data_IF_841131337660
#
_entry.id   IF_841131337660
#
_cell.length_a   1.000
_cell.length_b   1.000
_cell.length_c   1.000
_cell.angle_alpha   90.00
_cell.angle_beta   90.00
_cell.angle_gamma   90.00
#
_symmetry.space_group_name_H-M   'P 1'
#
loop_
_entity.id
_entity.type
_entity.pdbx_description
1 polymer ?
#
# COMPACT_ATOMS: atom_id res chain seq x y z
N UNK A 1 -10.49 7.61 -2.58
CA UNK A 1 -9.90 7.27 -1.56
C UNK A 1 -8.79 8.18 -1.53
N UNK A 2 -7.64 8.14 -2.47
CA UNK A 2 -7.00 8.92 -2.72
C UNK A 2 -7.09 10.72 -1.86
N UNK A 3 -8.51 11.48 -2.38
CA UNK A 3 -8.59 12.77 -1.86
C UNK A 3 -9.05 13.11 -0.71
N UNK A 4 -9.71 11.91 0.21
CA UNK A 4 -9.91 11.79 1.46
C UNK A 4 -8.81 11.76 2.56
N UNK A 5 -7.46 10.67 1.87
CA UNK A 5 -6.18 11.01 2.67
C UNK A 5 -4.87 12.27 2.64
N UNK A 6 -5.32 12.92 1.38
CA UNK A 6 -4.70 13.88 1.03
C UNK A 6 -4.91 15.38 2.05
N UNK A 7 -6.53 15.78 2.02
CA UNK A 7 -7.17 16.72 2.91
C UNK A 7 -6.13 16.87 4.77
N UNK A 8 -6.39 15.23 4.90
CA UNK A 8 -5.82 15.31 6.63
C UNK A 8 -4.02 15.55 6.59
N UNK A 9 -3.84 15.06 5.36
CA UNK A 9 -2.17 15.18 5.72
C UNK A 9 -1.97 16.84 5.32
N UNK A 10 -2.46 17.46 4.56
CA UNK A 10 -2.11 19.08 4.49
C UNK A 10 -2.64 19.55 5.79
N UNK A 11 -3.32 19.50 6.56
CA UNK A 11 -3.79 19.92 7.56
C UNK A 11 -3.02 19.85 8.55
N UNK A 12 -2.80 18.62 8.93
CA UNK A 12 -1.56 18.43 10.02
C UNK A 12 -0.41 18.60 9.81
N UNK A 13 0.22 18.61 8.16
CA UNK A 13 1.43 19.17 7.95
C UNK A 13 1.19 20.99 8.46
N UNK A 14 0.36 21.59 8.20
CA UNK A 14 0.36 22.99 8.56
C UNK A 14 0.26 23.15 9.49
N UNK A 15 -0.69 22.46 10.37
CA UNK A 15 -0.85 22.68 12.30
C UNK A 15 0.88 22.27 12.78
N UNK A 16 1.39 21.29 12.42
CA UNK A 16 2.49 20.61 12.65
C UNK A 16 3.64 22.20 13.06
N UNK A 17 3.63 22.72 11.67
CA UNK A 17 4.59 23.79 11.03
C UNK A 17 4.35 25.26 11.92
N UNK A 18 2.92 25.21 11.82
CA UNK A 18 2.31 26.28 12.52
C UNK A 18 2.55 26.38 13.88
N UNK A 19 2.58 25.33 14.69
CA UNK A 19 2.65 25.16 16.26
C UNK A 19 4.55 25.33 16.38
N UNK A 20 5.19 24.74 15.45
CA UNK A 20 6.64 25.00 15.75
C UNK A 20 6.99 26.46 15.59
N UNK A 21 6.49 27.07 14.48
CA UNK A 21 6.67 28.41 14.21
C UNK A 21 6.82 29.45 15.41
N UNK A 22 5.64 29.04 15.69
CA UNK A 22 5.05 29.52 17.03
C UNK A 22 5.91 30.05 18.60
N UNK A 23 6.56 28.43 18.40
CA UNK A 23 7.55 27.82 19.26
C UNK A 23 8.70 28.53 19.24
N UNK A 24 9.55 28.81 18.38
CA UNK A 24 10.64 29.40 17.92
C UNK A 24 10.45 30.85 18.06
N UNK A 25 9.35 31.35 17.57
CA UNK A 25 8.95 32.71 18.00
C UNK A 25 8.86 33.64 19.23
N UNK A 26 8.23 32.63 20.11
CA UNK A 26 8.07 32.58 21.42
C UNK A 26 9.33 32.20 22.39
N UNK A 27 10.05 31.59 22.06
CA UNK A 27 11.34 30.62 23.46
C UNK A 27 12.59 31.40 22.47
N UNK A 28 12.91 31.97 21.19
CA UNK A 28 14.13 32.73 20.81
C UNK A 28 15.38 31.80 20.86
N UNK A 29 16.33 32.40 22.22
CA UNK A 29 17.19 31.96 22.05
C UNK A 29 17.07 30.04 21.98
N UNK A 30 16.51 29.61 22.93
CA UNK A 30 16.20 28.50 23.25
C UNK A 30 15.44 27.44 21.98
N UNK A 31 14.64 28.29 21.13
CA UNK A 31 14.93 27.56 19.32
C UNK A 31 15.87 26.71 19.02
N UNK A 32 17.16 27.51 19.39
CA UNK A 32 17.98 26.73 18.41
C UNK A 32 18.26 25.21 18.72
N UNK A 33 17.70 24.62 19.99
CA UNK A 33 17.29 23.29 20.16
C UNK A 33 16.79 22.59 19.36
N UNK A 34 15.44 23.06 18.36
CA UNK A 34 14.54 22.76 17.56
C UNK A 34 14.76 21.88 16.33
N UNK A 35 16.04 22.54 15.39
CA UNK A 35 15.76 22.20 14.28
C UNK A 35 16.68 21.18 14.63
N UNK A 36 17.82 20.40 14.99
CA UNK A 36 18.38 19.52 15.18
C UNK A 36 17.84 17.98 15.67
N UNK A 37 16.59 18.74 16.38
CA UNK A 37 15.63 17.41 16.82
C UNK A 37 14.70 17.71 15.55
N UNK A 38 14.22 17.86 14.75
CA UNK A 38 13.33 17.90 13.36
C UNK A 38 14.01 17.71 12.45
N UNK A 39 15.09 17.44 12.43
CA UNK A 39 15.92 17.12 11.52
C UNK A 39 16.38 15.88 12.11
N UNK A 40 16.49 15.04 13.23
CA UNK A 40 17.02 13.82 13.35
C UNK A 40 14.85 13.20 13.29
N UNK A 41 14.42 13.81 13.71
CA UNK A 41 13.08 13.17 13.07
C UNK A 41 12.66 13.33 11.82
N UNK A 42 12.71 13.89 10.97
CA UNK A 42 12.73 13.70 9.17
C UNK A 42 14.14 12.38 9.16
N UNK A 43 14.80 12.50 9.46
CA UNK A 43 15.98 11.41 9.03
C UNK A 43 15.59 9.71 9.83
N UNK A 44 14.85 10.30 10.65
CA UNK A 44 14.20 8.84 11.06
C UNK A 44 13.12 7.87 10.59
N UNK A 45 12.20 9.00 9.84
CA UNK A 45 11.13 9.04 9.31
C UNK A 45 11.33 7.74 8.38
N UNK A 46 12.52 8.91 7.30
CA UNK A 46 12.96 8.67 6.14
C UNK A 46 13.53 7.41 6.03
N UNK A 47 14.56 6.71 7.00
CA UNK A 47 15.18 5.71 7.33
C UNK A 47 14.48 4.50 6.90
N UNK A 48 13.15 4.61 8.55
CA UNK A 48 12.07 3.17 8.77
C UNK A 48 11.17 3.10 7.31
N UNK A 49 10.93 4.24 6.52
CA UNK A 49 10.34 3.79 5.23
C UNK A 49 10.77 2.81 4.64
N UNK A 50 11.60 2.41 4.80
CA UNK A 50 12.08 1.18 3.77
C UNK A 50 11.96 -0.18 4.59
N UNK A 51 12.58 -0.60 5.83
CA UNK A 51 12.09 -1.66 6.33
C UNK A 51 11.13 -2.14 6.19
N UNK A 52 9.87 -0.96 6.44
CA UNK A 52 8.46 -1.18 6.70
C UNK A 52 8.09 -1.41 5.76
N UNK A 53 8.27 -1.21 4.47
CA UNK A 53 7.72 -1.32 3.33
C UNK A 53 7.84 -2.60 2.92
N UNK A 54 9.45 -2.96 3.10
CA UNK A 54 9.81 -4.32 2.80
C UNK A 54 9.08 -5.44 3.35
N UNK A 55 8.69 -5.63 4.90
CA UNK A 55 7.87 -6.21 5.89
C UNK A 55 7.02 -6.03 5.51
N UNK A 56 6.21 -5.41 4.88
CA UNK A 56 4.27 -5.17 4.54
C UNK A 56 4.69 -6.29 3.41
N UNK A 57 5.50 -6.21 2.46
CA UNK A 57 5.28 -6.70 1.34
C UNK A 57 5.90 -8.40 1.81
N UNK A 58 6.39 -8.51 2.36
CA UNK A 58 6.39 -10.30 2.88
C UNK A 58 5.27 -10.38 3.68
N UNK A 59 4.13 -9.42 4.75
CA UNK A 59 3.05 -10.09 4.73
C UNK A 59 2.20 -10.02 3.73
N UNK A 60 1.96 -9.43 2.97
CA UNK A 60 1.49 -9.12 1.56
C UNK A 60 1.64 -10.82 0.62
N UNK A 61 2.81 -11.12 0.47
CA UNK A 61 3.16 -12.00 -0.12
C UNK A 61 2.86 -13.55 0.82
N UNK A 62 2.85 -13.65 1.92
CA UNK A 62 2.53 -14.62 2.61
C UNK A 62 1.03 -14.64 3.03
N UNK A 63 0.03 -13.56 2.64
CA UNK A 63 -1.14 -13.68 2.40
C UNK A 63 -2.16 -14.55 1.80
N UNK A 64 -1.55 -14.23 0.57
CA UNK A 64 -2.15 -14.42 -0.72
C UNK A 64 -2.13 -15.85 -1.03
N UNK A 65 -0.57 -16.83 -0.67
CA UNK A 65 -0.78 -18.35 -0.90
C UNK A 65 -1.38 -19.14 0.11
N UNK A 66 -1.92 -18.28 0.92
CA UNK A 66 -2.62 -18.51 2.65
C UNK A 66 -4.78 -18.53 2.07
N UNK A 67 -4.70 -17.76 1.55
CA UNK A 67 -6.01 -17.45 1.02
C UNK A 67 -6.40 -18.54 -0.27
N UNK A 68 -5.07 -18.53 -0.84
CA UNK A 68 -5.42 -19.80 -2.39
C UNK A 68 -5.62 -20.90 -1.82
N UNK A 69 -4.65 -21.61 -0.71
CA UNK A 69 -5.10 -22.60 -0.13
C UNK A 69 -6.40 -22.85 0.95
N UNK A 70 -7.20 -22.04 1.03
CA UNK A 70 -8.38 -21.94 1.49
C UNK A 70 -9.38 -22.20 0.58
N UNK A 71 -8.92 -21.05 -0.74
CA UNK A 71 -9.92 -21.89 -1.79
C UNK A 71 -9.56 -23.29 -2.59
N UNK A 72 -8.71 -23.86 -2.40
CA UNK A 72 -8.52 -24.71 -3.07
C UNK A 72 -8.83 -26.31 -2.16
N UNK A 73 -9.06 -26.12 -0.82
CA UNK A 73 -9.48 -26.44 0.09
C UNK A 73 -11.11 -27.00 0.26
N UNK A 74 -11.68 -25.69 -0.24
CA UNK A 74 -13.23 -25.43 -0.32
C UNK A 74 -13.18 -26.03 -1.58
N UNK A 75 -12.74 -26.06 -2.53
CA UNK A 75 -13.11 -26.43 -4.10
C UNK A 75 -12.68 -28.05 -3.92
N UNK A 76 -11.74 -28.62 -3.34
CA UNK A 76 -11.48 -29.80 -3.42
C UNK A 76 -11.93 -30.64 -2.11
N UNK A 77 -12.55 -30.56 -0.93
CA UNK A 77 -13.11 -30.40 -0.08
C UNK A 77 -13.77 -32.24 -0.19
N UNK A 78 -14.03 -32.78 -1.15
CA UNK A 78 -15.10 -33.99 -1.32
C UNK A 78 -13.49 -35.04 -2.36
N UNK A 79 -12.66 -34.48 -2.90
CA UNK A 79 -11.47 -34.60 -3.30
C UNK A 79 -10.45 -35.52 -1.97
N UNK A 80 -10.40 -34.56 -1.49
CA UNK A 80 -9.37 -34.31 -0.07
C UNK A 80 -9.90 -35.36 0.77
N UNK A 81 -10.98 -35.85 1.17
CA UNK A 81 -12.10 -36.38 2.16
C UNK A 81 -11.53 -38.11 1.58
N UNK A 82 -12.12 -38.29 0.02
CA UNK A 82 -12.22 -39.20 -0.84
C UNK A 82 -11.06 -40.11 -1.10
N UNK A 83 -9.53 -39.44 -0.70
CA UNK A 83 -8.66 -40.17 -0.77
C UNK A 83 -7.79 -40.74 0.88
N UNK A 84 -8.53 -40.21 1.97
CA UNK A 84 -8.76 -40.50 2.97
C UNK A 84 -7.87 -39.76 4.17
N UNK A 85 -7.83 -40.28 5.31
CA UNK A 85 -6.82 -39.63 6.29
C UNK A 85 -5.61 -38.83 5.88
N UNK A 86 -5.08 -39.55 5.43
CA UNK A 86 -3.53 -39.02 5.10
C UNK A 86 -3.11 -38.10 4.02
N UNK A 87 -3.91 -37.52 3.39
CA UNK A 87 -4.11 -36.65 2.91
C UNK A 87 -4.99 -35.59 3.36
N UNK A 88 -5.80 -35.38 4.14
CA UNK A 88 -6.57 -34.51 4.67
C UNK A 88 -5.39 -33.93 5.86
N UNK A 89 -4.55 -35.20 6.17
CA UNK A 89 -3.83 -34.52 7.33
C UNK A 89 -1.98 -33.68 6.75
N UNK A 90 -2.19 -34.18 5.44
CA UNK A 90 -1.12 -33.60 4.16
C UNK A 90 -1.49 -31.92 4.15
N UNK A 91 -2.55 -31.89 3.92
CA UNK A 91 -3.44 -30.42 3.64
C UNK A 91 -3.53 -29.72 4.74
N UNK A 92 -3.65 -30.08 6.28
CA UNK A 92 -3.50 -29.57 7.33
C UNK A 92 -2.05 -28.71 7.87
N UNK A 93 -1.40 -29.91 7.86
CA UNK A 93 0.30 -29.53 8.07
C UNK A 93 0.51 -28.03 6.87
N UNK A 94 0.26 -28.23 5.55
CA UNK A 94 0.21 -27.36 4.33
C UNK A 94 -0.47 -25.89 5.00
N UNK A 95 -1.53 -26.16 5.32
CA UNK A 95 -2.39 -24.88 6.06
C UNK A 95 -1.48 -24.58 7.46
N UNK A 96 -1.26 -25.30 8.08
CA UNK A 96 -0.75 -24.89 9.96
C UNK A 96 0.53 -24.51 9.13
N UNK A 97 1.47 -24.63 8.13
CA UNK A 97 3.34 -23.98 7.88
C UNK A 97 2.35 -22.81 7.16
N UNK A 98 1.57 -22.21 6.44
CA UNK A 98 1.28 -21.09 5.55
C UNK A 98 0.32 -20.37 6.83
N UNK A 99 -0.39 -20.71 7.61
CA UNK A 99 -0.41 -19.59 8.42
C UNK A 99 0.64 -19.49 9.48
N UNK A 100 1.47 -20.35 9.86
CA UNK A 100 3.08 -19.90 11.05
C UNK A 100 3.42 -18.62 10.42
N UNK A 101 3.99 -19.06 8.66
CA UNK A 101 4.28 -17.97 8.03
C UNK A 101 3.85 -16.27 7.86
N UNK A 102 2.85 -16.94 7.61
CA UNK A 102 1.81 -15.79 7.75
C UNK A 102 1.44 -14.56 9.10
N UNK A 103 1.55 -15.79 10.51
CA UNK A 103 1.50 -14.87 11.54
C UNK A 103 2.22 -14.85 12.39
N UNK A 104 3.99 -15.15 11.17
CA UNK A 104 4.98 -14.24 11.75
C UNK A 104 5.98 -13.41 10.52
N UNK A 105 5.11 -13.10 9.68
CA UNK A 105 5.25 -11.71 8.79
C UNK A 105 4.14 -10.83 10.10
N UNK A 106 3.14 -11.21 9.97
CA UNK A 106 2.48 -10.56 10.70
C UNK A 106 2.51 -9.73 12.08
N UNK A 107 3.69 -10.81 12.67
CA UNK A 107 4.47 -10.21 14.38
C UNK A 107 5.42 -9.49 13.39
N UNK A 108 5.90 -9.64 12.92
CA UNK A 108 7.31 -9.02 12.15
C UNK A 108 6.59 -7.46 12.16
N UNK A 109 5.56 -7.22 11.53
CA UNK A 109 5.19 -6.04 11.00
C UNK A 109 4.80 -5.20 11.80
N UNK A 110 3.82 -6.03 13.15
CA UNK A 110 3.93 -4.87 14.70
C UNK A 110 4.69 -4.96 15.34
N UNK A 111 5.65 -5.52 15.84
CA UNK A 111 6.79 -5.42 16.38
C UNK A 111 7.45 -3.93 16.02
N UNK A 112 7.72 -4.12 14.31
CA UNK A 112 8.32 -2.89 13.66
C UNK A 112 7.63 -1.54 13.73
N UNK A 113 6.30 -1.70 13.51
CA UNK A 113 5.36 -0.14 13.78
C UNK A 113 5.40 -0.03 15.47
N UNK A 114 5.63 -1.06 16.32
CA UNK A 114 5.65 -0.24 17.70
C UNK A 114 7.20 0.36 18.13
N UNK A 115 8.00 -0.04 17.18
CA UNK A 115 9.45 0.27 17.73
C UNK A 115 9.55 1.67 16.98
N UNK A 116 9.04 1.97 15.97
CA UNK A 116 8.63 3.12 15.46
C UNK A 116 7.96 3.87 16.19
N UNK A 117 7.21 3.33 16.22
CA UNK A 117 5.95 4.60 17.84
C UNK A 117 6.67 4.84 18.82
N UNK A 118 7.39 4.22 19.32
CA UNK A 118 8.38 4.62 20.32
C UNK A 118 9.04 5.33 20.38
N UNK A 119 9.74 5.29 19.15
CA UNK A 119 10.85 6.11 18.79
C UNK A 119 10.36 7.61 18.18
N UNK A 120 9.26 7.46 17.41
CA UNK A 120 8.56 9.52 17.29
C UNK A 120 7.65 9.55 18.44
N UNK A 121 7.27 8.92 19.60
CA UNK A 121 6.96 9.42 21.01
C UNK A 121 8.16 9.88 21.37
N UNK A 122 9.44 9.45 21.81
CA UNK A 122 10.67 9.76 22.27
C UNK A 122 10.74 10.75 21.67
N UNK A 123 11.18 11.23 20.69
CA UNK A 123 11.68 12.64 20.25
C UNK A 123 10.68 13.64 20.22
N UNK A 124 9.22 13.16 20.16
CA UNK A 124 8.06 14.31 20.30
C UNK A 124 8.01 14.88 21.76
N UNK A 125 8.33 13.75 22.60
CA UNK A 125 8.60 13.97 23.85
C UNK A 125 9.34 14.94 24.41
N UNK A 126 10.49 14.67 23.52
CA UNK A 126 12.04 15.73 23.94
C UNK A 126 11.56 16.75 23.04
N UNK A 127 11.02 17.15 21.89
CA UNK A 127 10.66 18.51 21.13
C UNK A 127 9.76 19.36 22.28
N UNK A 128 8.57 18.57 23.17
CA UNK A 128 7.58 19.46 24.41
C UNK A 128 8.50 19.38 25.13
N UNK A 129 9.59 18.64 25.75
CA UNK A 129 10.33 18.90 27.04
C UNK A 129 10.98 20.53 27.05
N UNK A 130 11.52 20.57 25.64
CA UNK A 130 12.44 21.50 25.23
C UNK A 130 11.54 22.90 25.28
N UNK A 131 10.19 23.10 24.86
CA UNK A 131 9.28 23.82 24.57
C UNK A 131 8.91 24.25 26.08
N UNK A 132 8.40 23.12 26.92
CA UNK A 132 8.20 24.12 28.44
C UNK A 132 9.24 24.26 28.82
N UNK A 133 10.48 23.84 29.17
CA UNK A 133 11.27 24.60 29.72
C UNK A 133 12.01 26.09 29.07
N UNK A 134 11.99 26.24 28.35
CA UNK A 134 11.58 27.30 27.58
C UNK A 134 10.88 28.29 27.75
N UNK A 135 10.02 28.07 27.62
CA UNK A 135 8.42 28.62 28.33
C UNK A 135 8.95 29.18 30.08
N UNK A 136 9.38 28.36 30.99
CA UNK A 136 9.75 28.33 32.66
C UNK A 136 10.49 30.00 32.43
N UNK A 137 12.30 29.26 31.61
CA UNK A 137 12.95 30.43 31.41
C UNK A 137 12.77 31.57 31.41
N UNK A 138 11.67 31.61 30.30
CA UNK A 138 11.45 33.11 29.83
C UNK A 138 9.99 33.76 30.22
N UNK A 139 9.37 32.91 31.71
CA UNK A 139 8.09 33.29 32.15
C UNK A 139 8.32 34.17 32.33
N UNK A 140 9.47 35.29 32.67
CA UNK A 140 9.53 36.49 33.13
C UNK A 140 9.29 37.92 31.65
N UNK A 141 9.42 37.02 30.41
CA UNK A 141 9.32 38.19 29.44
C UNK A 141 8.36 37.74 28.59
N UNK A 142 7.32 36.70 29.03
CA UNK A 142 6.33 36.24 28.00
C UNK A 142 4.82 36.20 28.89
N UNK A 143 3.93 37.15 28.05
CA UNK A 143 2.65 37.28 28.83
C UNK A 143 1.88 36.13 28.77
N UNK A 144 1.32 35.79 30.08
CA UNK A 144 0.57 34.69 30.60
C UNK A 144 -0.51 33.79 29.52
N UNK A 145 -0.87 34.88 28.74
CA UNK A 145 -1.99 34.62 27.45
C UNK A 145 -1.36 33.48 26.58
N UNK A 146 0.07 34.34 26.06
CA UNK A 146 0.78 33.68 25.23
C UNK A 146 1.60 32.13 25.56
N UNK A 147 1.83 32.17 26.78
CA UNK A 147 2.41 30.92 27.72
C UNK A 147 1.55 29.74 27.81
N UNK A 148 0.07 30.13 27.88
CA UNK A 148 -0.94 28.98 28.02
C UNK A 148 -1.23 28.70 26.45
N UNK A 149 -0.85 29.90 25.54
CA UNK A 149 -1.28 28.98 23.94
C UNK A 149 -0.36 28.35 23.82
N UNK A 150 1.06 28.57 24.18
CA UNK A 150 2.47 27.51 23.75
C UNK A 150 2.44 26.30 24.13
N UNK A 151 1.77 25.92 25.71
CA UNK A 151 1.74 25.14 26.55
C UNK A 151 0.91 23.99 26.14
N UNK A 152 -0.53 24.95 25.67
CA UNK A 152 -1.39 23.90 25.10
C UNK A 152 -1.46 23.11 23.75
N UNK A 153 -0.75 24.18 22.83
CA UNK A 153 -0.53 23.43 21.50
C UNK A 153 0.69 22.77 21.62
N UNK A 154 1.67 22.41 22.65
CA UNK A 154 3.07 22.00 22.82
C UNK A 154 2.59 20.91 23.32
N UNK A 155 1.59 20.71 24.04
CA UNK A 155 0.92 19.20 24.48
C UNK A 155 0.50 18.48 23.46
N UNK A 156 -0.04 18.84 21.90
CA UNK A 156 -1.04 18.45 21.07
C UNK A 156 0.83 17.48 20.28
N UNK A 157 1.85 18.32 20.07
CA UNK A 157 2.69 18.21 19.24
C UNK A 157 2.99 16.54 18.68
N UNK A 158 3.27 15.49 19.99
CA UNK A 158 3.50 14.23 20.21
C UNK A 158 2.13 13.61 19.41
N UNK A 159 0.87 13.52 19.37
CA UNK A 159 -0.39 13.36 19.01
C UNK A 159 -0.41 14.21 17.24
N UNK A 160 0.11 14.74 16.97
CA UNK A 160 0.04 15.29 15.85
C UNK A 160 0.57 14.37 14.96
N UNK A 161 2.34 14.59 15.37
CA UNK A 161 3.01 14.10 14.49
C UNK A 161 2.75 12.37 14.67
N UNK A 162 2.67 11.81 15.40
CA UNK A 162 1.87 10.42 15.48
C UNK A 162 1.35 9.87 14.17
N UNK A 163 -0.16 11.04 14.44
CA UNK A 163 -1.66 10.98 13.37
C UNK A 163 -0.68 11.42 11.84
N UNK A 164 0.77 11.92 12.14
CA UNK A 164 1.19 12.70 10.51
C UNK A 164 1.90 11.06 9.74
N UNK A 165 2.40 10.39 10.66
CA UNK A 165 2.91 9.06 10.23
C UNK A 165 2.14 8.50 9.93
N UNK A 166 1.02 8.09 10.53
CA UNK A 166 -0.02 6.77 10.03
C UNK A 166 -0.34 7.78 8.66
N UNK A 167 -1.38 8.82 8.80
CA UNK A 167 -1.73 9.09 7.46
C UNK A 167 -0.50 8.74 6.26
N UNK A 168 0.37 9.25 6.50
CA UNK A 168 0.92 9.52 5.80
C UNK A 168 1.65 7.56 5.08
N UNK A 169 1.75 6.61 6.10
CA UNK A 169 2.00 5.27 5.46
C UNK A 169 0.41 4.80 5.08
N UNK A 170 -0.56 4.90 5.60
CA UNK A 170 -1.69 5.03 4.43
C UNK A 170 -2.23 5.68 3.11
N UNK A 171 -1.38 6.55 3.14
CA UNK A 171 -1.31 7.19 1.48
C UNK A 171 -0.32 6.58 0.77
N UNK A 172 0.94 5.85 1.27
CA UNK A 172 1.53 5.25 0.42
C UNK A 172 0.96 3.98 -0.15
N UNK A 173 0.40 2.90 1.27
CA UNK A 173 -0.91 2.54 0.72
C UNK A 173 -1.92 2.18 -0.74
N UNK A 174 -2.50 3.23 -0.56
CA UNK A 174 -3.49 4.14 -1.50
C UNK A 174 -2.76 4.36 -2.80
N UNK A 175 -1.56 5.25 -2.71
CA UNK A 175 -0.95 5.07 -4.11
C UNK A 175 -0.62 3.73 -4.75
N UNK A 176 -0.91 2.40 -4.04
CA UNK A 176 -0.53 1.38 -5.19
C UNK A 176 -1.52 0.98 -6.28
N UNK A 177 -2.89 1.43 -5.93
CA UNK A 177 -4.26 1.28 -6.76
C UNK A 177 -3.71 2.10 -8.06
N UNK A 178 -3.64 3.63 -7.77
CA UNK A 178 -3.49 4.41 -9.21
C UNK A 178 -2.08 3.84 -9.97
N UNK A 179 -0.99 3.32 -9.22
CA UNK A 179 0.21 3.17 -9.76
C UNK A 179 -0.38 1.43 -10.53
N UNK A 180 -1.02 0.47 -10.29
CA UNK A 180 -1.89 -0.31 -11.01
C UNK A 180 -2.53 0.12 -12.50
N UNK A 181 -3.86 1.14 -11.93
CA UNK A 181 -4.25 1.63 -12.78
C UNK A 181 -3.68 1.75 -13.92
N UNK A 182 -2.38 3.04 -14.00
CA UNK A 182 -1.76 3.37 -14.84
C UNK A 182 -0.74 2.15 -15.47
N UNK A 183 -0.33 1.01 -15.26
CA UNK A 183 0.35 -0.24 -15.59
C UNK A 183 -1.05 -0.87 -16.41
N UNK A 184 -2.35 -1.13 -16.21
CA UNK A 184 -3.66 -1.18 -17.10
C UNK A 184 -3.28 -0.12 -18.35
N UNK A 185 -3.55 0.76 -17.80
CA UNK A 185 -4.22 2.07 -19.22
C UNK A 185 -2.94 1.96 -20.11
N UNK A 186 -1.64 1.18 -19.47
CA UNK A 186 -0.54 1.60 -20.76
C UNK A 186 -0.38 -0.02 -21.40
N UNK A 187 -0.99 -0.67 -21.10
CA UNK A 187 -0.98 -2.19 -21.64
C UNK A 187 -1.66 -1.86 -23.26
N UNK A 188 -1.09 -2.67 -24.21
CA UNK A 188 -1.47 -2.86 -25.90
C UNK A 188 -2.80 -3.10 -25.98
N UNK A 189 -3.40 -2.22 -26.73
CA UNK A 189 -4.57 -2.42 -27.19
C UNK A 189 -4.88 -3.93 -28.03
N UNK A 190 -5.73 -4.54 -27.27
CA UNK A 190 -6.34 -6.02 -28.55
C UNK A 190 -6.81 -5.88 -29.91
N UNK A 191 -7.02 -4.61 -30.39
CA UNK A 191 -7.30 -3.78 -31.46
C UNK A 191 -8.60 -3.30 -31.16
N UNK A 192 -9.08 -2.24 -32.65
CA UNK A 192 -10.21 -1.53 -32.50
C UNK A 192 -11.72 -2.28 -32.47
N UNK A 193 -12.39 -2.08 -31.62
CA UNK A 193 -13.73 -2.73 -31.49
C UNK A 193 -14.55 -2.10 -32.69
N UNK A 194 -14.28 -0.83 -33.48
CA UNK A 194 -15.08 -0.29 -34.69
C UNK A 194 -14.06 -0.25 -35.75
N UNK A 195 -14.19 -1.45 -36.56
CA UNK A 195 -13.92 -1.48 -37.72
C UNK A 195 -15.44 -1.14 -38.66
N UNK A 196 -15.00 -0.55 -39.53
CA UNK A 196 -15.83 0.00 -40.06
C UNK A 196 -16.41 -1.52 -41.20
N UNK A 197 -17.06 -2.06 -40.99
CA UNK A 197 -17.81 -2.60 -41.40
C UNK A 197 -19.54 -2.94 -41.60
N UNK A 198 -20.03 -3.27 -42.82
CA UNK A 198 -21.23 -3.89 -43.24
C UNK A 198 -22.45 -4.80 -42.70
N UNK A 199 -22.71 -4.28 -41.61
CA UNK A 199 -23.36 -5.28 -40.77
C UNK A 199 -24.45 -5.83 -41.23
N UNK A 200 -25.45 -4.96 -42.26
CA UNK A 200 -27.18 -5.52 -43.08
C UNK A 200 -26.65 -6.16 -43.77
N UNK A 201 -25.99 -6.82 -44.11
CA UNK A 201 -25.46 -7.80 -45.14
C UNK A 201 -25.01 -9.08 -44.66
N UNK A 202 -24.31 -8.50 -43.41
CA UNK A 202 -23.50 -10.24 -42.98
C UNK A 202 -24.12 -10.84 -41.16
N UNK A 203 -24.20 -12.11 -41.08
CA UNK A 203 -23.35 -13.25 -42.41
C UNK A 203 -24.81 -13.44 -43.48
N UNK A 204 -24.75 -13.37 -44.54
CA UNK A 204 -26.05 -13.97 -45.49
C UNK A 204 -25.70 -15.62 -45.54
N UNK A 205 -24.76 -16.13 -45.59
CA UNK A 205 -24.10 -17.55 -46.47
C UNK A 205 -23.58 -18.36 -45.30
N UNK A 206 -23.25 -17.50 -44.55
CA UNK A 206 -22.52 -18.79 -42.87
C UNK A 206 -20.89 -19.62 -43.78
N UNK A 207 -20.72 -19.40 -44.93
CA UNK A 207 -19.65 -19.83 -45.39
C UNK A 207 -18.32 -19.23 -44.78
N UNK A 208 -17.30 -20.38 -44.38
CA UNK A 208 -16.31 -19.75 -43.59
C UNK A 208 -14.90 -20.76 -44.51
N UNK A 209 -13.87 -19.97 -44.84
CA UNK A 209 -12.92 -20.43 -45.77
C UNK A 209 -11.40 -19.75 -44.61
N UNK A 210 -10.53 -20.70 -44.58
CA UNK A 210 -9.27 -20.53 -43.44
C UNK A 210 -8.38 -20.58 -44.58
N UNK A 211 -7.76 -19.62 -44.79
CA UNK A 211 -6.52 -19.78 -45.73
C UNK A 211 -4.87 -19.64 -44.99
N UNK A 212 -4.16 -20.55 -45.12
CA UNK A 212 -2.86 -20.56 -44.87
C UNK A 212 -2.70 -19.88 -43.24
N UNK A 213 -3.73 -20.13 -42.24
CA UNK A 213 -3.87 -20.10 -41.14
C UNK A 213 -2.91 -20.27 -39.94
N UNK A 214 -2.58 -19.57 -39.09
CA UNK A 214 -1.22 -20.15 -38.84
C UNK A 214 -1.72 -19.23 -37.25
N UNK A 215 -1.41 -20.39 -35.65
CA UNK A 215 -1.75 -19.88 -34.57
C UNK A 215 -0.69 -20.13 -33.47
N UNK A 216 -0.67 -19.09 -32.64
CA UNK A 216 0.26 -19.53 -31.21
C UNK A 216 0.20 -18.69 -30.54
N UNK A 217 0.52 -18.78 -28.84
CA UNK A 217 -0.58 -18.34 -27.98
C UNK A 217 0.30 -17.05 -27.58
N UNK A 218 1.72 -17.36 -27.49
CA UNK A 218 2.85 -16.05 -27.19
C UNK A 218 3.61 -15.95 -28.62
N UNK A 219 4.31 -14.98 -28.72
CA UNK A 219 5.07 -14.94 -29.99
C UNK A 219 6.25 -15.78 -29.61
N UNK A 220 7.01 -16.25 -28.98
CA UNK A 220 8.10 -16.70 -28.87
C UNK A 220 7.41 -18.20 -29.10
N UNK A 221 6.20 -18.73 -28.58
CA UNK A 221 5.61 -19.88 -28.34
C UNK A 221 5.71 -20.73 -30.05
N UNK A 222 6.24 -22.17 -30.34
CA UNK A 222 5.99 -22.86 -31.48
C UNK A 222 4.58 -22.75 -31.80
N UNK A 223 4.73 -22.54 -32.77
CA UNK A 223 2.94 -22.64 -33.82
C UNK A 223 2.01 -23.88 -33.36
N UNK A 224 1.39 -24.06 -32.84
CA UNK A 224 0.11 -24.57 -32.50
C UNK A 224 -0.48 -25.08 -33.92
N UNK A 225 -0.98 -24.16 -34.77
CA UNK A 225 -1.91 -23.99 -36.07
C UNK A 225 -0.92 -23.85 -37.21
N UNK A 226 -0.31 -24.88 -37.83
CA UNK A 226 0.53 -24.12 -39.08
C UNK A 226 -0.02 -24.90 -40.12
N UNK A 227 -0.33 -23.52 -41.38
CA UNK A 227 -0.95 -23.07 -42.32
C UNK A 227 -2.34 -23.98 -42.59
N UNK A 228 -2.83 -24.30 -42.50
CA UNK A 228 -4.18 -24.62 -42.35
C UNK A 228 -5.29 -23.73 -43.23
N UNK A 229 -5.46 -24.65 -44.12
CA UNK A 229 -6.14 -24.07 -45.07
C UNK A 229 -7.44 -25.02 -45.31
N UNK A 230 -8.58 -24.57 -45.36
CA UNK A 230 -9.93 -25.49 -45.48
C UNK A 230 -10.95 -24.26 -45.37
N UNK A 231 -12.14 -24.78 -46.50
CA UNK A 231 -13.47 -24.07 -46.34
C UNK A 231 -14.49 -25.24 -45.77
N UNK A 232 -15.77 -24.51 -45.13
CA UNK A 232 -16.74 -24.85 -45.04
C UNK A 232 -17.82 -24.16 -45.29
N UNK A 233 -18.91 -24.99 -46.03
CA UNK A 233 -19.85 -24.48 -46.92
C UNK A 233 -21.10 -24.05 -45.11
N UNK A 234 -21.91 -23.26 -46.40
CA UNK A 234 -23.45 -22.41 -45.39
C UNK A 234 -23.97 -23.90 -44.96
N UNK A 235 -24.13 -24.10 -43.51
CA UNK A 235 -25.19 -25.62 -42.86
C UNK A 235 -24.44 -26.37 -43.16
N UNK A 236 -23.31 -26.66 -43.51
CA UNK A 236 -22.66 -27.59 -43.03
C UNK A 236 -22.16 -28.33 -41.84
N UNK A 237 -22.18 -29.34 -41.33
CA UNK A 237 -22.15 -29.65 -40.40
C UNK A 237 -20.93 -30.48 -39.58
#
# INVERSE_FOLDING_TARGET
MLPMSMAPILSQTAAAVGKVALSVGTIQWMALVLPPLVFVYVKLGSYFIAPLREVNRIKKVTLSPLLTLVSEGVDGAIVIRAFGLDYQRRFYRLHDVAVENYSAASFASASLNQWFALRVAAISNSIVLVILLGCVVMSSSISAGILGLIVSYGLTIPANLAKLVNLWANLETALIAPERLHEYATLPSEGRRDTPFNLASWPTHGRITYTNVSFRYKPDDPLVLENVSFDVSGGEK
#
